data_IF_468154614571
#
_entry.id   IF_468154614571
#
_cell.length_a   1.000
_cell.length_b   1.000
_cell.length_c   1.000
_cell.angle_alpha   90.00
_cell.angle_beta   90.00
_cell.angle_gamma   90.00
#
_symmetry.space_group_name_H-M   'P 1'
#
loop_
_entity.id
_entity.type
_entity.pdbx_description
1 polymer ?
#
# COMPACT_ATOMS: atom_id res chain seq x y z
N UNK A 1 -41.28 34.91 61.82
CA UNK A 1 -41.06 35.67 60.65
C UNK A 1 -39.81 34.25 59.83
N UNK A 2 -40.51 33.57 59.13
CA UNK A 2 -39.09 32.31 58.44
C UNK A 2 -38.97 32.64 57.67
N UNK A 3 -37.59 33.52 57.48
CA UNK A 3 -36.92 33.39 56.13
C UNK A 3 -35.94 32.10 55.59
N UNK A 4 -37.31 31.65 54.48
CA UNK A 4 -36.55 30.06 54.36
C UNK A 4 -35.24 30.28 53.21
N UNK A 5 -34.43 29.15 53.13
CA UNK A 5 -33.44 28.78 52.38
C UNK A 5 -32.85 29.39 50.94
N UNK A 6 -34.47 29.12 51.03
CA UNK A 6 -34.84 29.24 49.07
C UNK A 6 -34.61 30.61 48.47
N UNK A 7 -34.79 31.53 48.69
CA UNK A 7 -34.24 32.96 48.13
C UNK A 7 -33.12 33.47 48.34
N UNK A 8 -32.33 32.44 49.13
CA UNK A 8 -31.26 33.14 48.93
C UNK A 8 -30.33 32.04 47.41
N UNK A 9 -30.28 31.04 47.35
CA UNK A 9 -30.31 30.61 46.57
C UNK A 9 -30.88 30.89 44.87
N UNK A 10 -31.91 31.62 44.44
CA UNK A 10 -32.27 31.82 43.00
C UNK A 10 -31.31 33.48 42.92
N UNK A 11 -31.07 34.00 43.55
CA UNK A 11 -30.41 35.51 43.60
C UNK A 11 -28.53 34.89 43.20
N UNK A 12 -27.89 33.49 43.73
CA UNK A 12 -26.81 33.52 43.53
C UNK A 12 -26.40 32.55 41.96
N UNK A 13 -27.74 32.50 41.23
CA UNK A 13 -27.79 32.29 40.01
C UNK A 13 -27.68 33.27 39.24
N UNK A 14 -28.15 34.11 39.25
CA UNK A 14 -28.68 35.37 38.44
C UNK A 14 -27.06 36.17 37.93
N UNK A 15 -26.28 36.52 38.95
CA UNK A 15 -24.83 36.87 38.42
C UNK A 15 -23.68 36.38 38.38
N UNK A 16 -23.94 34.75 38.21
CA UNK A 16 -23.02 33.66 37.85
C UNK A 16 -22.81 33.40 35.88
N UNK A 17 -23.88 34.14 35.06
CA UNK A 17 -23.83 33.33 34.03
C UNK A 17 -23.10 34.31 32.85
N UNK A 18 -22.54 35.93 33.37
CA UNK A 18 -22.22 36.41 32.37
C UNK A 18 -20.92 37.32 32.01
N UNK A 19 -19.94 35.65 32.75
CA UNK A 19 -18.48 36.28 32.71
C UNK A 19 -18.10 35.31 32.39
N UNK A 20 -18.46 33.87 31.99
CA UNK A 20 -17.83 32.61 31.40
C UNK A 20 -17.44 32.81 29.68
N UNK A 21 -17.96 33.91 29.05
CA UNK A 21 -18.28 33.82 27.59
C UNK A 21 -16.51 34.60 26.87
N UNK A 22 -15.94 34.07 27.19
CA UNK A 22 -14.84 35.11 26.54
C UNK A 22 -13.28 34.54 26.58
N UNK A 23 -13.28 33.11 26.62
CA UNK A 23 -11.67 32.68 26.32
C UNK A 23 -11.54 31.49 25.71
N UNK A 24 -12.26 31.31 24.49
CA UNK A 24 -11.50 30.04 23.70
C UNK A 24 -10.62 30.43 23.22
N UNK A 25 -9.41 30.14 23.78
CA UNK A 25 -8.21 29.36 23.53
C UNK A 25 -8.18 28.96 22.29
N UNK A 26 -7.47 29.96 21.11
CA UNK A 26 -7.81 29.31 19.41
C UNK A 26 -6.29 28.59 19.77
N UNK A 27 -6.31 27.45 20.44
CA UNK A 27 -4.95 26.40 20.16
C UNK A 27 -4.38 26.38 18.63
N UNK A 28 -3.40 27.22 17.89
CA UNK A 28 -3.08 26.92 16.70
C UNK A 28 -3.39 25.46 16.63
N UNK A 29 -4.15 25.26 15.70
CA UNK A 29 -4.53 23.85 14.91
C UNK A 29 -2.94 23.98 14.42
N UNK A 30 -1.71 23.63 14.90
CA UNK A 30 -0.67 23.04 14.03
C UNK A 30 -1.17 21.55 13.39
N UNK A 31 -0.96 21.97 11.84
CA UNK A 31 -1.67 21.23 11.18
C UNK A 31 -0.27 20.07 11.23
N UNK A 32 -0.81 18.96 11.68
CA UNK A 32 0.32 17.55 11.69
C UNK A 32 0.92 17.47 9.99
N UNK A 33 2.74 17.42 9.93
CA UNK A 33 3.19 17.19 9.17
C UNK A 33 2.32 16.06 8.38
N UNK A 34 1.98 16.30 6.84
CA UNK A 34 1.86 15.51 6.27
C UNK A 34 2.38 14.37 5.04
N UNK A 35 3.02 13.32 6.57
CA UNK A 35 4.09 12.80 6.20
C UNK A 35 4.38 11.81 4.91
N UNK A 36 5.28 11.93 4.36
CA UNK A 36 5.53 11.02 3.05
C UNK A 36 6.02 12.08 1.89
N UNK A 37 6.02 12.67 2.04
CA UNK A 37 6.27 13.87 0.61
C UNK A 37 7.68 14.74 1.14
N UNK A 38 8.26 14.32 2.38
CA UNK A 38 9.60 15.27 2.82
C UNK A 38 10.69 14.96 1.77
N UNK A 39 11.68 15.83 1.91
CA UNK A 39 13.01 16.08 1.13
C UNK A 39 12.65 15.16 -0.13
N UNK A 40 11.57 15.26 -0.89
CA UNK A 40 11.25 14.90 -2.83
C UNK A 40 10.64 13.46 -2.47
N UNK A 41 10.76 13.32 -1.20
CA UNK A 41 9.72 11.44 -1.72
C UNK A 41 8.34 11.80 -1.70
N UNK A 42 8.01 10.28 -2.20
CA UNK A 42 6.80 9.97 -2.64
C UNK A 42 6.32 9.00 -1.92
N UNK A 43 6.21 8.66 -0.45
CA UNK A 43 5.82 7.33 -0.42
C UNK A 43 4.88 6.70 -0.49
N UNK A 44 3.80 6.92 -0.68
CA UNK A 44 2.14 6.62 -0.49
C UNK A 44 1.85 6.64 -2.01
N UNK A 45 0.78 6.24 -2.26
CA UNK A 45 -0.14 6.17 -3.63
C UNK A 45 -0.66 7.97 -4.15
N UNK A 46 -1.01 8.29 -3.06
CA UNK A 46 -1.19 9.79 -3.12
C UNK A 46 -0.15 10.66 -3.00
N UNK A 47 1.15 10.17 -2.35
CA UNK A 47 2.13 11.32 -1.85
C UNK A 47 2.69 11.28 -0.45
N UNK A 48 1.43 11.68 -0.09
CA UNK A 48 1.24 11.57 1.88
C UNK A 48 0.13 10.68 2.26
N UNK A 49 0.30 10.31 3.56
CA UNK A 49 -0.60 9.57 4.20
C UNK A 49 -2.25 10.16 4.19
N UNK A 50 -2.09 11.58 3.58
CA UNK A 50 -3.63 11.95 3.69
C UNK A 50 -4.40 11.77 2.03
N UNK A 51 -2.84 11.47 1.32
CA UNK A 51 -3.92 11.28 -0.21
C UNK A 51 -3.63 12.66 -1.01
N UNK A 52 -2.94 13.55 -0.45
CA UNK A 52 -3.40 14.84 -0.87
C UNK A 52 -2.85 14.97 -2.52
N UNK A 53 -1.57 14.71 -3.25
CA UNK A 53 -1.11 14.57 -4.39
C UNK A 53 -0.46 15.65 -4.60
N UNK A 54 0.14 16.27 -3.44
CA UNK A 54 0.93 17.37 -3.26
C UNK A 54 2.29 16.96 -2.97
N UNK A 55 3.18 17.84 -3.97
CA UNK A 55 4.81 17.64 -3.73
C UNK A 55 4.99 19.20 -3.43
N UNK A 56 5.72 19.04 -2.52
CA UNK A 56 6.55 20.85 -1.79
C UNK A 56 7.72 21.27 -2.55
N UNK A 57 7.88 19.87 -3.63
CA UNK A 57 8.49 20.54 -4.71
C UNK A 57 8.57 21.88 -5.43
N UNK A 58 10.00 22.89 -5.73
CA UNK A 58 9.40 24.53 -6.18
C UNK A 58 10.74 23.99 -7.49
N UNK A 59 11.38 23.63 -7.46
CA UNK A 59 12.93 23.38 -8.37
C UNK A 59 12.01 23.48 -9.81
N UNK A 60 10.65 23.27 -10.45
CA UNK A 60 10.16 23.04 -11.61
C UNK A 60 9.00 24.02 -11.25
N UNK A 61 8.65 24.93 -12.29
CA UNK A 61 8.33 26.29 -12.33
C UNK A 61 7.89 26.97 -13.48
N UNK A 62 7.02 28.10 -13.55
CA UNK A 62 6.79 28.85 -14.53
C UNK A 62 7.66 29.10 -15.59
N UNK A 63 9.00 29.39 -15.17
CA UNK A 63 10.23 30.23 -15.94
C UNK A 63 10.86 28.56 -16.29
N UNK A 64 11.05 27.42 -16.09
CA UNK A 64 12.10 26.42 -16.27
C UNK A 64 10.76 25.46 -16.87
N UNK A 65 9.72 25.43 -16.83
CA UNK A 65 8.87 24.34 -17.51
C UNK A 65 9.28 23.93 -18.82
N UNK A 66 9.15 25.04 -19.71
CA UNK A 66 9.63 24.51 -21.08
C UNK A 66 10.75 24.11 -21.49
N UNK A 67 12.24 24.09 -20.44
CA UNK A 67 13.13 23.83 -20.39
C UNK A 67 13.23 21.68 -19.85
N UNK A 68 12.08 21.59 -19.50
CA UNK A 68 12.32 20.38 -19.34
C UNK A 68 12.50 18.87 -20.25
N UNK A 69 13.18 18.33 -20.36
CA UNK A 69 13.58 17.17 -21.11
C UNK A 69 13.16 15.98 -20.57
N UNK A 70 13.10 14.55 -20.94
CA UNK A 70 13.11 13.63 -20.88
C UNK A 70 14.58 12.95 -20.36
N UNK A 71 14.44 12.79 -19.00
CA UNK A 71 15.92 12.17 -18.34
C UNK A 71 16.36 10.78 -19.14
N UNK A 72 14.74 10.26 -18.99
CA UNK A 72 15.16 8.22 -19.32
C UNK A 72 13.83 7.90 -19.92
N UNK A 73 13.54 6.61 -20.25
CA UNK A 73 12.42 6.19 -20.67
C UNK A 73 12.69 4.46 -20.29
N UNK A 74 11.72 4.24 -19.33
CA UNK A 74 11.93 2.56 -19.08
C UNK A 74 11.09 1.57 -19.85
N UNK A 75 11.67 0.93 -20.62
CA UNK A 75 11.37 -0.10 -21.27
C UNK A 75 10.44 -2.09 -20.79
N UNK A 76 9.23 -1.96 -20.81
CA UNK A 76 8.72 -2.76 -20.22
C UNK A 76 8.59 -4.29 -20.71
N UNK A 77 8.69 -4.02 -22.31
CA UNK A 77 8.90 -5.21 -22.96
C UNK A 77 10.24 -6.12 -22.81
N UNK A 78 11.17 -5.83 -22.06
CA UNK A 78 12.14 -6.14 -21.57
C UNK A 78 11.94 -7.47 -20.39
N UNK A 79 10.82 -7.51 -19.64
CA UNK A 79 10.45 -8.61 -19.41
C UNK A 79 9.49 -9.64 -20.12
N UNK A 80 9.19 -9.51 -21.23
CA UNK A 80 8.81 -10.46 -22.22
C UNK A 80 7.25 -9.79 -23.35
N UNK A 81 6.92 -11.00 -24.12
CA UNK A 81 6.33 -10.08 -25.31
C UNK A 81 4.81 -9.60 -24.83
N UNK A 82 4.55 -10.21 -23.52
CA UNK A 82 2.89 -9.81 -22.82
C UNK A 82 3.44 -8.40 -22.33
N UNK A 83 2.64 -7.65 -23.10
CA UNK A 83 2.89 -6.03 -22.57
C UNK A 83 1.25 -5.49 -21.86
N UNK A 84 1.40 -5.34 -20.53
CA UNK A 84 0.23 -4.60 -20.22
C UNK A 84 -0.24 -3.29 -20.42
N UNK A 85 -1.62 -3.70 -21.32
CA UNK A 85 -1.85 -2.39 -21.93
C UNK A 85 -3.17 -1.59 -21.27
N UNK A 86 -3.08 -1.55 -19.77
CA UNK A 86 -3.94 -1.53 -18.57
C UNK A 86 -2.88 -1.19 -18.06
N UNK A 87 -1.67 -0.71 -17.93
CA UNK A 87 -0.57 0.13 -16.64
C UNK A 87 -1.34 0.98 -15.94
N UNK A 88 -1.52 1.15 -14.55
CA UNK A 88 -2.25 1.48 -13.25
C UNK A 88 -0.91 2.21 -12.49
N UNK A 89 -0.26 1.67 -12.51
CA UNK A 89 0.68 1.69 -11.65
C UNK A 89 1.02 3.47 -11.10
N UNK A 90 1.27 3.95 -9.96
CA UNK A 90 1.76 5.08 -9.06
C UNK A 90 2.63 4.61 -8.64
N UNK A 91 4.00 4.99 -9.56
CA UNK A 91 5.21 4.74 -8.49
C UNK A 91 5.93 5.64 -7.27
N UNK A 92 5.91 4.62 -6.64
CA UNK A 92 6.22 5.80 -5.31
C UNK A 92 8.02 6.12 -5.23
N UNK A 93 8.21 7.02 -4.61
CA UNK A 93 9.85 7.20 -4.69
C UNK A 93 10.09 7.41 -3.19
N UNK A 94 10.93 6.49 -2.55
CA UNK A 94 11.50 6.21 -1.04
C UNK A 94 13.12 5.72 -1.17
N UNK A 95 13.64 7.00 -0.30
CA UNK A 95 15.17 6.50 -0.08
C UNK A 95 15.93 6.23 -1.35
N UNK A 96 15.81 7.34 -2.09
CA UNK A 96 16.56 7.17 -3.55
C UNK A 96 16.02 6.06 -4.24
N UNK A 97 15.37 5.24 -4.25
CA UNK A 97 14.61 4.00 -5.17
C UNK A 97 13.39 4.73 -5.92
N UNK A 98 13.06 4.31 -6.49
CA UNK A 98 12.08 4.62 -7.73
C UNK A 98 11.24 3.01 -7.32
N UNK A 99 9.60 2.47 -6.63
CA UNK A 99 9.17 1.47 -6.59
C UNK A 99 8.32 1.33 -7.43
N UNK A 100 8.06 0.50 -8.40
CA UNK A 100 6.69 0.31 -9.39
C UNK A 100 6.16 -1.29 -9.41
N UNK A 101 5.05 -1.59 -10.04
CA UNK A 101 4.94 -2.35 -10.60
C UNK A 101 4.56 -2.85 -12.22
N UNK A 102 5.03 -3.40 -13.14
CA UNK A 102 5.17 -3.53 -14.37
C UNK A 102 4.66 -5.01 -14.88
N UNK A 103 4.30 -5.02 -15.66
CA UNK A 103 3.67 -5.85 -16.68
C UNK A 103 2.69 -7.17 -16.65
N UNK A 104 1.54 -7.47 -16.82
CA UNK A 104 0.28 -8.40 -16.40
C UNK A 104 0.65 -9.00 -14.94
N UNK A 105 1.57 -9.63 -14.85
CA UNK A 105 2.31 -10.70 -13.68
C UNK A 105 2.07 -9.33 -12.40
N UNK A 106 2.49 -8.01 -12.58
CA UNK A 106 2.77 -7.16 -11.45
C UNK A 106 4.01 -7.48 -11.00
N UNK A 107 5.17 -7.69 -11.60
CA UNK A 107 6.26 -7.93 -11.05
C UNK A 107 6.79 -6.46 -10.64
N UNK A 108 7.21 -6.22 -9.46
CA UNK A 108 8.10 -5.07 -8.83
C UNK A 108 9.19 -4.71 -9.27
N UNK A 109 9.56 -3.59 -9.40
CA UNK A 109 10.86 -2.95 -10.09
C UNK A 109 11.11 -2.32 -9.21
N UNK A 110 12.28 -2.27 -8.96
CA UNK A 110 13.17 -0.85 -8.36
C UNK A 110 14.09 -0.65 -9.01
N UNK A 111 13.99 0.80 -9.32
CA UNK A 111 15.19 1.51 -10.64
C UNK A 111 15.74 2.66 -9.66
N UNK A 112 16.73 3.05 -9.94
CA UNK A 112 17.46 4.24 -10.01
C UNK A 112 16.99 5.40 -10.22
N UNK A 113 16.65 6.38 -9.44
CA UNK A 113 15.89 7.58 -10.28
C UNK A 113 16.25 8.01 -11.15
N UNK A 114 17.90 8.45 -11.45
CA UNK A 114 19.25 9.02 -12.23
C UNK A 114 18.72 8.49 -13.67
N UNK A 115 19.29 7.34 -13.32
CA UNK A 115 19.16 6.47 -14.82
C UNK A 115 18.35 5.80 -15.36
N UNK A 116 17.29 5.44 -14.38
CA UNK A 116 16.07 4.37 -14.71
C UNK A 116 17.00 3.21 -14.62
N UNK A 117 18.11 2.24 -14.26
CA UNK A 117 18.10 1.39 -14.50
C UNK A 117 17.80 0.42 -13.12
N UNK A 118 17.32 -0.86 -13.84
CA UNK A 118 16.64 -1.76 -12.25
C UNK A 118 17.96 -2.35 -11.79
N UNK A 119 17.44 -1.98 -9.86
CA UNK A 119 18.66 -2.49 -8.92
C UNK A 119 18.04 -3.78 -9.01
N UNK A 120 16.92 -4.32 -8.39
CA UNK A 120 16.00 -5.93 -8.62
C UNK A 120 14.78 -5.23 -9.12
N UNK A 121 14.17 -6.79 -9.09
CA UNK A 121 13.23 -6.74 -9.26
C UNK A 121 12.53 -8.18 -8.76
N UNK A 122 10.97 -8.21 -8.51
CA UNK A 122 10.77 -9.48 -8.00
C UNK A 122 9.22 -9.66 -8.81
N UNK A 123 9.07 -11.22 -8.92
CA UNK A 123 7.89 -11.92 -9.68
C UNK A 123 7.75 -13.20 -8.53
N UNK A 124 6.07 -13.00 -7.88
CA UNK A 124 5.80 -13.95 -7.49
C UNK A 124 5.78 -15.71 -8.57
N UNK A 125 6.07 -16.84 -7.95
CA UNK A 125 6.29 -18.00 -8.38
C UNK A 125 5.09 -18.46 -9.16
N UNK A 126 5.23 -19.10 -10.18
CA UNK A 126 3.92 -19.05 -11.37
C UNK A 126 2.97 -20.08 -10.68
N UNK A 127 1.71 -19.81 -10.70
CA UNK A 127 0.98 -20.77 -9.91
C UNK A 127 -0.45 -20.91 -10.89
N UNK A 128 -1.15 -21.74 -10.80
CA UNK A 128 -2.68 -21.81 -11.49
C UNK A 128 -3.32 -20.88 -10.89
N UNK A 129 -3.58 -20.63 -9.59
CA UNK A 129 -3.98 -19.21 -9.30
C UNK A 129 -3.65 -17.96 -10.13
N UNK A 130 -2.23 -17.89 -10.35
CA UNK A 130 -2.29 -16.30 -11.29
C UNK A 130 -2.78 -16.64 -12.55
N UNK A 131 -3.06 -17.68 -12.79
CA UNK A 131 -3.21 -18.21 -14.71
C UNK A 131 -4.76 -17.89 -14.54
N UNK A 132 -5.15 -18.41 -13.92
CA UNK A 132 -7.11 -18.13 -13.60
C UNK A 132 -7.18 -16.93 -12.76
N UNK A 133 -6.65 -15.91 -12.37
CA UNK A 133 -7.02 -14.79 -11.86
C UNK A 133 -7.81 -13.81 -13.03
N UNK A 134 -8.79 -13.60 -12.36
CA UNK A 134 -9.52 -12.87 -13.78
C UNK A 134 -9.23 -11.35 -14.03
N UNK A 135 -7.96 -11.26 -12.93
CA UNK A 135 -7.18 -9.85 -13.28
C UNK A 135 -5.75 -9.73 -13.01
N UNK A 136 -5.03 -10.38 -14.16
CA UNK A 136 -4.10 -10.54 -13.79
C UNK A 136 -2.50 -9.14 -14.17
N UNK A 137 -3.44 -8.49 -14.90
CA UNK A 137 -2.55 -6.98 -15.13
C UNK A 137 -3.51 -6.28 -13.81
N UNK A 138 -3.87 -4.84 -14.05
CA UNK A 138 -3.75 -3.65 -12.59
C UNK A 138 -3.32 -3.96 -11.77
N UNK A 139 -2.29 -3.93 -11.58
CA UNK A 139 -1.22 -3.39 -10.69
C UNK A 139 -1.71 -1.63 -10.31
N UNK A 140 -1.88 -1.17 -8.86
CA UNK A 140 -1.69 0.15 -9.11
C UNK A 140 -0.92 0.49 -8.20
N UNK A 141 0.14 -0.06 -7.39
CA UNK A 141 1.78 -0.04 -7.12
C UNK A 141 1.69 -0.88 -6.08
N UNK A 142 2.63 -0.07 -5.40
CA UNK A 142 3.43 -1.07 -4.18
C UNK A 142 3.38 0.06 -2.69
N UNK A 143 3.29 -0.82 -1.79
CA UNK A 143 2.98 0.00 -0.75
C UNK A 143 5.05 0.26 -0.22
N UNK A 144 4.99 0.89 0.71
CA UNK A 144 6.68 1.05 1.77
C UNK A 144 6.16 1.09 3.12
N UNK A 145 6.47 0.61 3.73
CA UNK A 145 6.99 0.87 5.13
C UNK A 145 8.41 0.77 5.70
N UNK A 146 8.84 1.36 6.81
CA UNK A 146 9.63 1.03 7.98
C UNK A 146 9.48 0.41 9.07
N UNK A 147 9.96 -0.91 9.53
CA UNK A 147 9.55 -1.20 10.02
C UNK A 147 11.22 -2.09 11.01
N UNK A 148 11.50 -1.38 12.40
CA UNK A 148 12.68 -1.57 13.15
C UNK A 148 13.76 -1.19 12.61
N UNK A 149 13.91 -0.13 11.62
CA UNK A 149 14.98 0.50 10.52
C UNK A 149 15.27 -0.33 9.41
N UNK A 150 14.54 -1.28 8.82
CA UNK A 150 14.21 -2.19 8.04
C UNK A 150 13.29 -1.36 6.64
N UNK A 151 13.51 -0.77 5.72
CA UNK A 151 12.41 -0.50 4.39
C UNK A 151 11.90 -1.89 3.99
N UNK A 152 10.79 -1.83 3.96
CA UNK A 152 9.74 -3.21 3.36
C UNK A 152 8.75 -2.60 1.85
N UNK A 153 8.65 -3.29 1.24
CA UNK A 153 7.98 -3.19 -0.04
C UNK A 153 6.54 -4.35 0.09
N UNK A 154 5.42 -3.44 -0.03
CA UNK A 154 4.30 -4.83 0.44
C UNK A 154 3.49 -5.06 -1.18
N UNK A 155 3.34 -6.16 -1.89
CA UNK A 155 2.57 -6.07 -2.47
C UNK A 155 1.38 -7.38 -2.51
N UNK A 156 -0.09 -7.09 -3.31
CA UNK A 156 -0.46 -7.71 -3.37
C UNK A 156 -0.55 -8.52 -4.63
N UNK A 157 -0.37 -9.76 -5.28
CA UNK A 157 -0.08 -10.35 -6.37
C UNK A 157 -1.43 -11.11 -6.91
N UNK A 158 -1.90 -11.50 -8.41
CA UNK A 158 -2.66 -11.82 -9.10
C UNK A 158 -3.08 -13.14 -8.70
N UNK A 159 -2.06 -13.75 -7.90
CA UNK A 159 -2.33 -15.32 -7.47
C UNK A 159 -3.17 -14.63 -5.69
N UNK A 160 -3.45 -13.69 -5.03
CA UNK A 160 -3.94 -13.22 -3.91
C UNK A 160 -2.84 -13.94 -2.49
N UNK A 161 -1.92 -13.12 -3.21
CA UNK A 161 -0.60 -13.35 -2.05
C UNK A 161 -0.40 -12.19 -1.70
N UNK A 162 -0.15 -11.73 -0.33
CA UNK A 162 0.54 -10.61 -0.05
C UNK A 162 1.86 -10.89 0.50
N UNK A 163 3.15 -10.08 -0.61
CA UNK A 163 4.25 -10.23 -0.22
C UNK A 163 5.08 -9.04 0.50
N UNK A 164 5.57 -9.51 1.22
CA UNK A 164 6.63 -8.24 2.16
C UNK A 164 8.09 -8.47 2.12
N UNK A 165 8.65 -8.09 0.86
CA UNK A 165 9.91 -7.39 0.55
C UNK A 165 10.92 -6.68 1.12
N UNK A 166 12.54 -6.87 0.98
CA UNK A 166 13.06 -6.33 1.76
C UNK A 166 12.86 -5.30 0.65
N UNK A 167 13.42 -3.59 1.01
CA UNK A 167 13.44 -3.02 0.13
C UNK A 167 14.33 -2.16 -0.95
N UNK A 168 15.87 -3.15 -0.15
CA UNK A 168 17.02 -3.08 -0.60
C UNK A 168 17.24 -3.82 -1.52
N UNK A 169 16.66 -5.30 -1.64
CA UNK A 169 17.22 -6.64 -2.50
C UNK A 169 15.85 -6.88 -3.22
N UNK A 170 14.37 -6.94 -2.77
CA UNK A 170 13.84 -7.95 -3.26
C UNK A 170 13.65 -8.80 -3.19
N UNK A 171 14.46 -9.56 -1.96
CA UNK A 171 14.22 -10.76 -1.19
C UNK A 171 12.93 -10.22 -0.54
N UNK A 172 12.27 -11.74 -0.65
CA UNK A 172 10.92 -11.84 0.93
C UNK A 172 11.72 -12.15 2.13
N UNK A 173 10.86 -11.96 3.47
CA UNK A 173 11.33 -10.72 4.55
C UNK A 173 11.04 -12.65 4.90
N UNK A 174 12.53 -12.94 5.77
CA UNK A 174 12.28 -14.21 6.57
C UNK A 174 11.50 -13.58 7.98
N UNK A 175 11.27 -14.75 8.65
CA UNK A 175 10.21 -14.50 9.61
C UNK A 175 8.89 -13.29 9.69
N UNK A 176 8.34 -12.94 8.10
CA UNK A 176 7.01 -12.48 8.11
C UNK A 176 6.40 -13.24 7.71
N UNK A 177 5.01 -13.56 7.85
CA UNK A 177 4.15 -13.98 6.95
C UNK A 177 3.92 -15.72 7.84
N UNK A 178 2.96 -16.23 7.49
CA UNK A 178 2.92 -17.46 7.10
C UNK A 178 3.68 -18.97 6.38
N UNK A 179 4.30 -19.48 7.00
CA UNK A 179 4.68 -21.03 6.40
C UNK A 179 3.97 -21.00 4.75
N UNK A 180 4.30 -21.40 3.67
CA UNK A 180 3.57 -21.60 2.76
C UNK A 180 3.77 -23.40 2.11
N UNK A 181 2.41 -23.93 2.24
CA UNK A 181 3.12 -25.75 1.38
C UNK A 181 3.44 -25.60 0.65
N UNK A 182 3.18 -24.31 -0.53
CA UNK A 182 3.26 -25.47 -2.03
C UNK A 182 4.58 -24.81 -2.85
N UNK A 183 5.13 -26.06 -2.80
CA UNK A 183 6.26 -25.78 -3.72
C UNK A 183 6.83 -24.54 -4.75
N UNK A 184 7.72 -24.02 -4.68
CA UNK A 184 8.18 -23.07 -5.59
C UNK A 184 7.90 -22.02 -4.60
N UNK A 185 7.63 -22.07 -3.48
CA UNK A 185 7.44 -20.67 -2.96
C UNK A 185 8.47 -20.78 -1.59
N UNK A 186 9.08 -19.70 -0.78
CA UNK A 186 9.32 -19.78 0.15
C UNK A 186 8.68 -19.55 1.39
N UNK A 187 9.55 -20.31 2.74
CA UNK A 187 8.61 -20.16 3.81
C UNK A 187 8.16 -19.38 3.88
N UNK A 188 8.88 -18.26 4.49
CA UNK A 188 8.05 -16.70 4.85
C UNK A 188 8.37 -15.57 3.92
N UNK A 189 7.83 -14.42 3.88
CA UNK A 189 7.88 -13.20 3.40
C UNK A 189 6.46 -13.31 2.54
N UNK A 190 5.51 -14.05 3.08
CA UNK A 190 4.24 -14.11 1.90
C UNK A 190 3.37 -14.72 2.64
N UNK A 191 1.72 -14.12 2.67
CA UNK A 191 0.22 -14.20 3.29
C UNK A 191 -0.43 -14.67 1.88
N UNK A 192 -0.91 -16.17 2.22
CA UNK A 192 -1.55 -16.49 1.58
C UNK A 192 -3.44 -15.95 1.91
N UNK A 193 -3.94 -14.95 1.26
CA UNK A 193 -5.37 -14.22 1.16
C UNK A 193 -6.38 -15.14 0.97
N UNK A 194 -6.11 -15.84 0.51
CA UNK A 194 -7.25 -16.90 -0.07
C UNK A 194 -8.28 -17.38 1.36
N UNK A 195 -7.56 -17.60 2.77
CA UNK A 195 -8.05 -18.74 4.01
C UNK A 195 -8.47 -17.19 4.42
N UNK A 196 -7.75 -16.40 4.17
CA UNK A 196 -8.87 -14.33 4.86
C UNK A 196 -10.24 -13.98 4.32
N UNK A 197 -10.18 -14.73 3.14
CA UNK A 197 -11.56 -14.36 2.27
C UNK A 197 -12.73 -14.99 2.53
N UNK A 198 -12.54 -16.32 2.82
CA UNK A 198 -13.50 -17.23 2.91
C UNK A 198 -13.15 -17.95 3.87
N UNK A 199 -14.83 -18.27 5.09
CA UNK A 199 -14.90 -19.01 6.11
C UNK A 199 -14.50 -20.58 6.20
N UNK A 200 -15.58 -21.10 4.93
CA UNK A 200 -14.92 -22.50 4.69
C UNK A 200 -14.69 -23.05 3.05
N UNK A 201 -13.16 -22.89 2.70
CA UNK A 201 -12.97 -23.79 1.40
C UNK A 201 -13.08 -25.16 1.44
N UNK A 202 -13.76 -25.86 2.25
CA UNK A 202 -14.03 -27.47 2.15
C UNK A 202 -12.46 -28.10 2.17
N UNK A 203 -12.81 -29.38 1.26
CA UNK A 203 -11.86 -30.04 0.72
C UNK A 203 -10.20 -29.24 0.61
N UNK A 204 -10.34 -28.06 -0.31
CA UNK A 204 -9.60 -27.34 -0.59
C UNK A 204 -8.47 -26.93 0.43
N UNK A 205 -8.73 -26.27 1.80
CA UNK A 205 -8.06 -26.62 2.84
C UNK A 205 -6.88 -27.17 3.27
N UNK A 206 -7.73 -28.67 3.09
CA UNK A 206 -6.61 -29.71 3.63
C UNK A 206 -5.56 -29.85 2.66
N UNK A 207 -6.03 -29.42 1.42
CA UNK A 207 -5.52 -29.85 0.36
C UNK A 207 -4.24 -29.36 0.18
N UNK A 208 -3.92 -27.74 0.11
CA UNK A 208 -3.23 -27.17 0.66
C UNK A 208 -2.47 -26.76 2.01
N UNK A 209 -3.01 -27.41 2.50
CA UNK A 209 -2.48 -27.43 4.09
C UNK A 209 -1.40 -29.05 4.08
N UNK A 210 -1.74 -29.83 3.09
CA UNK A 210 -1.03 -30.98 2.84
C UNK A 210 0.02 -31.38 1.85
N UNK A 211 0.43 -30.31 1.22
CA UNK A 211 1.33 -29.34 0.33
C UNK A 211 0.29 -30.14 -1.04
N UNK A 212 -0.51 -30.15 -1.46
CA UNK A 212 -0.78 -30.93 -3.06
C UNK A 212 -0.66 -30.07 -3.37
N UNK A 213 -0.82 -30.48 -5.17
CA UNK A 213 -0.91 -29.73 -5.97
C UNK A 213 -2.24 -28.79 -6.35
N UNK A 214 -2.26 -27.82 -6.71
CA UNK A 214 -3.31 -27.01 -7.21
C UNK A 214 -4.62 -27.67 -7.85
N UNK A 215 -5.88 -27.86 -7.85
CA UNK A 215 -6.42 -28.22 -8.35
C UNK A 215 -7.16 -26.89 -9.34
N UNK A 216 -7.30 -27.22 -10.20
CA UNK A 216 -7.68 -26.18 -11.52
C UNK A 216 -9.26 -26.12 -11.42
N UNK A 217 -9.79 -26.93 -10.90
CA UNK A 217 -11.57 -26.75 -10.85
C UNK A 217 -11.75 -25.97 -9.27
N UNK A 218 -10.71 -25.52 -8.59
CA UNK A 218 -10.90 -25.32 -7.34
C UNK A 218 -10.31 -23.91 -7.24
N UNK A 219 -9.98 -23.37 -8.60
CA UNK A 219 -8.95 -21.91 -8.39
C UNK A 219 -9.77 -20.88 -7.75
N UNK A 220 -9.70 -19.89 -7.47
CA UNK A 220 -9.92 -18.11 -7.11
C UNK A 220 -11.40 -18.01 -8.37
N UNK A 221 -11.27 -18.43 -9.84
CA UNK A 221 -12.19 -17.75 -10.35
C UNK A 221 -13.39 -18.25 -9.76
N UNK A 222 -14.00 -19.90 -9.31
CA UNK A 222 -14.93 -20.49 -8.79
C UNK A 222 -15.67 -19.81 -7.45
N UNK A 223 -14.45 -20.21 -6.39
CA UNK A 223 -14.80 -20.00 -5.05
C UNK A 223 -15.08 -17.96 -4.57
N UNK A 224 -14.06 -17.28 -5.70
CA UNK A 224 -13.98 -16.10 -4.70
C UNK A 224 -15.11 -14.50 -6.15
N UNK A 225 -15.04 -15.73 -7.28
CA UNK A 225 -15.45 -15.07 -8.86
C UNK A 225 -15.04 -14.00 -9.29
N UNK A 226 -15.48 -12.73 -9.38
CA UNK A 226 -14.71 -11.56 -10.00
C UNK A 226 -14.18 -10.75 -8.58
N UNK A 227 -13.65 -11.05 -7.81
CA UNK A 227 -13.02 -10.50 -6.63
C UNK A 227 -11.64 -10.48 -6.63
N UNK A 228 -10.89 -9.26 -6.68
CA UNK A 228 -9.31 -9.06 -6.96
C UNK A 228 -8.50 -8.31 -6.11
N UNK A 229 -7.83 -8.58 -6.00
CA UNK A 229 -6.96 -7.60 -4.92
C UNK A 229 -6.28 -6.41 -6.19
N UNK A 230 -6.14 -5.11 -6.52
CA UNK A 230 -5.31 -4.85 -7.35
C UNK A 230 -4.86 -3.28 -7.09
N UNK A 231 -5.57 -2.59 -5.76
CA UNK A 231 -4.65 -1.70 -5.11
C UNK A 231 -3.69 -1.82 -4.36
N UNK A 232 -2.67 -1.22 -3.79
CA UNK A 232 -1.10 -1.70 -3.09
C UNK A 232 -2.07 -1.47 -1.88
N UNK A 233 -1.40 -2.50 -1.01
CA UNK A 233 -1.82 -2.81 0.68
C UNK A 233 -1.60 -1.06 1.06
N UNK A 234 -2.13 -1.44 2.60
CA UNK A 234 -2.20 0.12 3.01
C UNK A 234 -1.30 -0.22 4.57
N UNK A 235 -0.39 0.32 4.85
CA UNK A 235 0.72 0.34 5.87
C UNK A 235 0.71 1.72 7.01
#
# INVERSE_FOLDING_TARGET
MNFTLHNLVKLACQTGFVTAFGFCLMLPVTAQPMLGTENGEWRYLGGNIGHTRYSPLDQINRENFEDLEIAWIFHSDNFGPNLDYFSRSTPIFVDGVVYTVMTPRRQVVALDPATGEILWTFREPETIRHQRSPRQAYGKGVAYAEINGRGVIYITTPGFFLWALDAKTGIPLENWGSNFPVGGFPETGVVDLVPLLVDDWGPWQDYVVAGGEYDPDYGIPRELGMVTASAPPIV
#
